data_IF_903955441022
#
_entry.id   IF_903955441022
#
_cell.length_a   1.000
_cell.length_b   1.000
_cell.length_c   1.000
_cell.angle_alpha   90.00
_cell.angle_beta   90.00
_cell.angle_gamma   90.00
#
_symmetry.space_group_name_H-M   'P 1'
#
loop_
_entity.id
_entity.type
_entity.pdbx_description
1 polymer ?
#
# COMPACT_ATOMS: atom_id res chain seq x y z
N UNK A 1 -66.43 6.17 47.85
CA UNK A 1 -65.75 6.35 46.92
C UNK A 1 -64.34 5.68 47.33
N UNK A 2 -63.70 4.87 46.02
CA UNK A 2 -62.51 4.88 46.38
C UNK A 2 -62.42 4.15 44.24
N UNK A 3 -62.26 5.70 43.80
CA UNK A 3 -62.26 5.07 42.20
C UNK A 3 -60.47 4.22 41.86
N UNK A 4 -60.34 3.20 41.64
CA UNK A 4 -59.24 2.61 41.24
C UNK A 4 -58.75 2.89 39.80
N UNK A 5 -58.05 3.82 39.65
CA UNK A 5 -57.42 3.91 38.47
C UNK A 5 -56.62 3.18 37.89
N UNK A 6 -57.36 2.84 36.50
CA UNK A 6 -55.78 1.59 35.72
C UNK A 6 -55.10 2.80 34.98
N UNK A 7 -53.92 2.07 35.00
CA UNK A 7 -52.95 2.77 34.38
C UNK A 7 -52.46 1.94 33.22
N UNK A 8 -52.92 2.32 31.99
CA UNK A 8 -52.88 1.50 30.85
C UNK A 8 -51.15 2.10 30.01
N UNK A 9 -50.42 1.55 30.52
CA UNK A 9 -48.93 1.39 30.30
C UNK A 9 -49.09 1.02 28.28
N UNK A 10 -49.42 1.78 27.72
CA UNK A 10 -48.74 1.47 26.25
C UNK A 10 -47.51 1.84 25.80
N UNK A 11 -46.80 0.74 25.24
CA UNK A 11 -45.32 0.83 24.97
C UNK A 11 -45.38 0.48 23.52
N UNK A 12 -44.96 1.76 22.89
CA UNK A 12 -44.52 2.16 21.38
C UNK A 12 -43.44 1.45 20.87
N UNK A 13 -43.72 0.01 20.57
CA UNK A 13 -42.65 -0.09 19.87
C UNK A 13 -42.19 0.70 18.71
N UNK A 14 -41.37 1.12 18.64
CA UNK A 14 -40.72 2.20 17.28
C UNK A 14 -40.21 1.01 16.31
N UNK A 15 -40.57 0.83 14.99
CA UNK A 15 -39.87 -0.17 14.12
C UNK A 15 -38.25 0.61 13.98
N UNK A 16 -36.91 0.02 14.64
CA UNK A 16 -35.89 0.27 13.94
C UNK A 16 -35.60 0.54 12.81
N UNK A 17 -35.54 2.07 12.03
CA UNK A 17 -35.42 1.99 10.50
C UNK A 17 -33.83 1.46 10.82
N UNK A 18 -33.80 0.25 9.85
CA UNK A 18 -32.18 -0.31 9.24
C UNK A 18 -31.60 0.43 7.83
N UNK A 19 -31.10 1.65 8.15
CA UNK A 19 -30.80 2.29 7.46
C UNK A 19 -29.13 1.75 6.55
N UNK A 20 -29.99 1.26 5.40
CA UNK A 20 -28.32 0.82 4.16
C UNK A 20 -27.40 1.88 4.37
N UNK A 21 -26.51 1.68 4.70
CA UNK A 21 -25.73 2.84 4.07
C UNK A 21 -24.60 2.15 3.08
N UNK A 22 -24.87 3.04 1.84
CA UNK A 22 -23.30 2.95 0.90
C UNK A 22 -21.62 3.13 1.21
N UNK A 23 -20.75 2.07 1.65
CA UNK A 23 -19.44 2.59 1.47
C UNK A 23 -19.12 2.81 0.37
N UNK A 24 -18.05 3.96 0.13
CA UNK A 24 -17.15 4.07 -0.71
C UNK A 24 -16.09 3.83 -0.21
N UNK A 25 -14.92 2.90 -1.11
CA UNK A 25 -13.74 2.61 -0.57
C UNK A 25 -12.78 3.02 -1.69
N UNK A 26 -12.26 4.08 -1.29
CA UNK A 26 -11.25 4.14 -2.51
C UNK A 26 -9.61 3.85 -2.15
N UNK A 27 -9.20 3.08 -3.57
CA UNK A 27 -8.20 2.44 -3.14
C UNK A 27 -6.81 3.47 -4.46
N UNK A 28 -5.81 3.46 -3.93
CA UNK A 28 -4.60 4.14 -4.42
C UNK A 28 -3.56 3.31 -4.62
N UNK A 29 -2.80 3.86 -5.43
CA UNK A 29 -1.67 3.57 -5.67
C UNK A 29 -0.55 4.08 -4.42
N UNK A 30 0.67 2.31 -4.18
CA UNK A 30 1.18 3.59 -2.63
C UNK A 30 2.17 2.00 -3.18
N UNK A 31 3.19 2.08 -2.24
CA UNK A 31 4.62 0.90 -2.45
C UNK A 31 5.76 1.65 -1.05
N UNK A 32 5.79 0.29 -0.60
CA UNK A 32 6.94 0.25 0.53
C UNK A 32 7.76 -0.16 0.24
N UNK A 33 9.09 0.10 0.75
CA UNK A 33 10.70 -0.71 -0.12
C UNK A 33 11.41 -0.83 1.23
N UNK A 34 12.23 -1.77 1.85
CA UNK A 34 12.69 -2.29 2.64
C UNK A 34 14.47 -3.07 2.29
N UNK A 35 15.04 -3.02 2.75
CA UNK A 35 16.14 -3.64 2.53
C UNK A 35 16.22 -5.01 3.65
N UNK A 36 16.47 -5.94 3.41
CA UNK A 36 17.15 -7.09 4.15
C UNK A 36 18.59 -7.19 3.95
N UNK A 37 19.06 -6.46 4.90
CA UNK A 37 20.25 -6.59 4.79
C UNK A 37 20.70 -6.09 3.38
N UNK A 38 22.24 -6.38 2.78
CA UNK A 38 23.20 -6.94 1.68
C UNK A 38 22.33 -7.60 0.51
N UNK A 39 21.67 -8.27 0.56
CA UNK A 39 20.99 -9.75 -0.26
C UNK A 39 19.83 -9.36 -1.21
N UNK A 40 18.88 -9.02 -0.71
CA UNK A 40 17.67 -8.88 -1.16
C UNK A 40 16.74 -7.50 -0.81
N UNK A 41 15.69 -7.11 -1.44
CA UNK A 41 14.57 -6.07 -1.18
C UNK A 41 13.73 -6.31 -1.46
N UNK A 42 13.17 -6.12 -0.01
CA UNK A 42 11.17 -6.40 0.36
C UNK A 42 10.61 -5.35 -0.40
N UNK A 43 9.89 -5.58 -0.79
CA UNK A 43 8.90 -4.35 -2.16
C UNK A 43 7.21 -5.17 -1.56
N UNK A 44 6.78 -4.17 -0.97
CA UNK A 44 5.01 -4.18 -0.91
C UNK A 44 4.67 -2.92 -1.72
N UNK A 45 3.92 -3.60 -2.84
CA UNK A 45 3.84 -2.58 -3.69
C UNK A 45 2.34 -2.52 -4.15
N UNK A 46 1.62 -2.18 -4.29
CA UNK A 46 0.41 -1.67 -4.81
C UNK A 46 -0.07 -0.48 -6.23
N UNK A 47 -0.11 -1.03 -7.41
CA UNK A 47 -0.01 -0.40 -8.78
C UNK A 47 -1.48 -0.10 -9.04
N UNK A 48 -1.44 1.20 -9.76
CA UNK A 48 -2.98 1.46 -10.37
C UNK A 48 -3.08 0.50 -12.14
N UNK A 49 -4.35 0.40 -12.26
CA UNK A 49 -4.80 -0.61 -13.02
C UNK A 49 -4.44 -0.15 -14.40
N UNK A 50 -3.29 -1.38 -15.16
CA UNK A 50 -2.98 -1.39 -16.49
C UNK A 50 -1.29 -0.98 -16.14
N UNK A 51 -0.65 -0.24 -14.88
CA UNK A 51 0.04 0.23 -14.74
C UNK A 51 1.20 -0.58 -14.03
N UNK A 52 2.58 -0.90 -14.05
CA UNK A 52 4.14 -1.76 -13.93
C UNK A 52 4.31 -0.54 -13.01
N UNK A 53 5.26 -1.59 -11.69
CA UNK A 53 6.37 -1.62 -11.07
C UNK A 53 7.87 -1.66 -12.12
N UNK A 54 8.55 -0.83 -11.53
CA UNK A 54 9.98 -0.85 -12.30
C UNK A 54 11.11 -0.53 -10.97
N UNK A 55 11.97 -1.60 -10.61
CA UNK A 55 13.05 -1.59 -9.68
C UNK A 55 14.62 -1.74 -10.50
N UNK A 56 15.18 -0.72 -10.23
CA UNK A 56 16.43 -0.75 -10.56
C UNK A 56 17.55 -0.37 -9.07
N UNK A 57 18.59 -0.22 -9.19
CA UNK A 57 20.06 -0.47 -8.75
C UNK A 57 20.77 1.29 -9.39
N UNK A 58 20.58 2.37 -9.01
CA UNK A 58 21.38 3.68 -9.09
C UNK A 58 21.83 4.44 -7.95
N UNK A 59 22.79 5.46 -8.73
CA UNK A 59 22.90 6.66 -7.52
C UNK A 59 22.27 7.59 -7.13
N UNK A 60 21.30 8.05 -8.52
CA UNK A 60 20.20 8.22 -8.72
C UNK A 60 19.03 7.94 -9.33
N UNK A 61 17.52 8.10 -8.88
CA UNK A 61 16.41 7.34 -9.05
C UNK A 61 15.71 8.72 -10.19
N UNK A 62 16.76 9.32 -10.86
CA UNK A 62 15.90 9.97 -11.71
C UNK A 62 15.04 9.30 -13.10
N UNK A 63 16.07 8.59 -13.52
CA UNK A 63 15.72 8.01 -14.84
C UNK A 63 15.46 6.25 -14.83
N UNK A 64 14.20 6.14 -15.30
CA UNK A 64 14.28 4.30 -15.43
C UNK A 64 15.27 3.96 -16.48
N UNK A 65 15.81 2.75 -16.41
CA UNK A 65 16.79 2.51 -17.25
C UNK A 65 15.65 1.33 -18.29
N UNK A 66 16.16 1.01 -19.00
CA UNK A 66 15.08 -0.09 -19.77
C UNK A 66 15.33 -1.44 -19.87
N UNK A 67 16.55 -1.81 -18.48
CA UNK A 67 16.28 -2.83 -18.65
C UNK A 67 16.21 -2.86 -16.79
N UNK A 68 15.16 -2.61 -16.52
CA UNK A 68 14.81 -2.16 -14.93
C UNK A 68 14.19 -3.44 -14.44
N UNK A 69 13.85 -4.18 -13.39
CA UNK A 69 13.57 -5.48 -13.00
C UNK A 69 11.68 -5.05 -12.76
N UNK A 70 10.74 -5.63 -13.71
CA UNK A 70 9.57 -5.29 -14.17
C UNK A 70 8.67 -5.64 -12.48
N UNK A 71 7.96 -4.81 -12.03
CA UNK A 71 6.96 -5.73 -11.16
C UNK A 71 5.44 -5.36 -11.80
N UNK A 72 4.66 -6.41 -12.18
CA UNK A 72 3.75 -6.64 -13.21
C UNK A 72 2.44 -6.60 -12.27
N UNK A 73 2.99 -6.86 -10.84
CA UNK A 73 0.81 -7.05 -10.38
C UNK A 73 1.36 -6.49 -8.97
N UNK A 74 0.19 -6.25 -8.06
CA UNK A 74 0.32 -5.69 -6.48
C UNK A 74 0.36 -7.16 -6.03
N UNK A 75 1.68 -6.82 -5.34
CA UNK A 75 2.02 -7.89 -4.02
C UNK A 75 2.75 -7.33 -2.93
N UNK A 76 3.25 -8.28 -2.25
CA UNK A 76 4.82 -8.11 -1.67
C UNK A 76 5.11 -9.19 -2.21
N UNK A 77 6.73 -8.47 -2.91
CA UNK A 77 8.17 -9.50 -3.64
C UNK A 77 9.03 -9.10 -2.42
N UNK A 78 9.82 -10.36 -2.47
CA UNK A 78 11.41 -10.73 -1.81
C UNK A 78 12.10 -10.80 -3.10
N UNK A 79 12.89 -9.75 -3.33
CA UNK A 79 13.66 -9.68 -4.76
C UNK A 79 15.42 -9.64 -4.23
N UNK A 80 15.76 -11.00 -4.41
CA UNK A 80 17.43 -10.85 -4.79
C UNK A 80 18.25 -9.48 -5.44
N UNK A 81 19.07 -8.39 -4.76
CA UNK A 81 19.78 -7.63 -5.08
C UNK A 81 20.38 -8.41 -6.21
N UNK A 82 20.76 -9.34 -6.82
CA UNK A 82 21.59 -10.04 -7.87
C UNK A 82 20.28 -10.28 -9.20
N UNK A 83 19.07 -10.11 -8.87
CA UNK A 83 18.34 -9.65 -9.92
C UNK A 83 18.14 -8.69 -10.40
N UNK A 84 18.39 -6.96 -9.46
CA UNK A 84 18.02 -5.84 -9.78
C UNK A 84 19.08 -5.62 -10.79
N UNK A 85 18.59 -5.20 -11.80
CA UNK A 85 19.44 -4.87 -12.77
C UNK A 85 20.02 -3.12 -12.50
N UNK A 86 21.56 -2.76 -12.44
CA UNK A 86 21.96 -1.55 -12.30
C UNK A 86 23.23 -1.74 -11.37
N UNK A 87 24.12 -0.73 -10.73
CA UNK A 87 24.99 -0.45 -9.88
C UNK A 87 24.81 1.06 -9.61
N UNK A 88 25.16 0.99 -8.14
CA UNK A 88 24.96 2.47 -7.50
C UNK A 88 24.81 2.26 -6.25
N UNK A 89 24.90 3.03 -5.42
CA UNK A 89 24.24 3.10 -3.50
C UNK A 89 23.06 2.72 -3.52
N UNK A 90 21.95 3.27 -4.40
CA UNK A 90 20.36 2.90 -4.25
C UNK A 90 19.52 2.50 -5.38
N UNK A 91 19.02 1.53 -4.42
CA UNK A 91 17.56 0.86 -4.65
C UNK A 91 16.57 2.04 -5.49
N UNK A 92 15.73 1.75 -6.31
CA UNK A 92 15.11 2.38 -6.65
C UNK A 92 13.51 2.26 -7.61
N UNK A 93 12.34 2.27 -7.30
CA UNK A 93 10.88 1.64 -7.44
C UNK A 93 10.10 2.82 -7.71
N UNK A 94 9.77 2.65 -9.06
CA UNK A 94 8.95 3.73 -10.04
C UNK A 94 7.91 2.89 -10.36
N UNK A 95 6.95 3.61 -10.70
CA UNK A 95 5.36 2.86 -11.18
C UNK A 95 5.23 4.30 -12.58
N UNK A 96 5.41 2.83 -13.54
CA UNK A 96 5.00 3.38 -14.76
C UNK A 96 3.82 4.86 -14.98
N UNK A 97 2.94 5.32 -14.47
CA UNK A 97 2.12 5.94 -13.90
C UNK A 97 2.78 7.16 -13.57
N UNK A 98 3.66 7.05 -12.65
CA UNK A 98 4.21 8.16 -11.97
C UNK A 98 3.83 8.18 -10.88
N UNK A 99 2.81 8.03 -10.25
CA UNK A 99 1.91 7.76 -8.60
C UNK A 99 3.06 6.93 -7.78
N UNK A 100 3.70 6.67 -8.14
CA UNK A 100 4.68 5.64 -6.98
C UNK A 100 6.10 6.01 -7.43
N UNK A 101 7.22 6.76 -6.79
CA UNK A 101 8.44 6.87 -6.60
C UNK A 101 8.45 6.92 -5.16
N UNK A 102 10.08 5.67 -4.54
CA UNK A 102 10.68 5.21 -3.46
C UNK A 102 11.72 4.82 -3.74
N UNK A 103 13.06 5.11 -2.68
CA UNK A 103 14.08 5.12 -2.85
C UNK A 103 14.32 4.70 -1.59
N UNK A 104 15.83 3.64 -1.77
CA UNK A 104 16.20 3.46 -0.04
C UNK A 104 17.38 3.11 -0.65
N UNK A 105 18.56 3.95 0.49
CA UNK A 105 20.07 3.42 0.16
C UNK A 105 20.67 2.41 0.65
N UNK A 106 21.21 1.71 -0.04
CA UNK A 106 22.31 0.74 -0.17
C UNK A 106 23.44 0.63 0.88
N UNK A 107 23.57 1.91 1.35
CA UNK A 107 24.83 2.00 2.53
C UNK A 107 23.93 1.62 3.64
N UNK A 108 24.68 0.26 4.58
CA UNK A 108 24.19 0.06 5.45
C UNK A 108 24.34 1.28 6.39
N UNK A 109 22.93 1.25 7.24
CA UNK A 109 22.80 2.40 8.32
C UNK A 109 23.88 1.78 9.37
N UNK A 110 24.83 2.76 9.37
CA UNK A 110 25.97 2.55 10.61
C UNK A 110 25.08 2.37 12.06
N UNK A 111 24.84 1.12 12.72
CA UNK A 111 24.43 0.64 13.44
C UNK A 111 25.07 1.40 14.35
N UNK A 112 24.31 2.41 15.22
CA UNK A 112 24.52 3.21 16.61
C UNK A 112 24.79 2.65 17.46
#
# INVERSE_FOLDING_TARGET
>A
MRLLALLIFSVVNLPGASMTGRLLVQVRPEATMTLQGDQAVQVRIRLASGSQGSLWVADSCDRIPPAAYVISRSDAYLIPLSEVPGAGAGVCLASSDGAIRVSASLTPAARR
#
